data_IF_636709571857
#
_entry.id   IF_636709571857
#
_cell.length_a   1.000
_cell.length_b   1.000
_cell.length_c   1.000
_cell.angle_alpha   90.00
_cell.angle_beta   90.00
_cell.angle_gamma   90.00
#
_symmetry.space_group_name_H-M   'P 1'
#
loop_
_entity.id
_entity.type
_entity.pdbx_description
1 polymer ?
#
# COMPACT_ATOMS: atom_id res chain seq x y z
N UNK A 1 8.16 26.82 20.68
CA UNK A 1 8.95 26.40 21.18
C UNK A 1 8.13 25.56 22.67
N UNK A 2 8.20 24.30 22.05
CA UNK A 2 8.12 22.77 22.97
C UNK A 2 6.57 21.96 22.33
N UNK A 3 6.84 21.60 21.53
CA UNK A 3 5.81 20.23 21.21
C UNK A 3 6.66 19.17 22.08
N UNK A 4 6.10 18.87 23.51
CA UNK A 4 6.15 17.81 24.08
C UNK A 4 6.14 16.72 23.08
N UNK A 5 6.97 15.58 23.01
CA UNK A 5 7.48 14.16 22.91
C UNK A 5 6.60 13.53 24.19
N UNK A 6 5.28 13.58 23.88
CA UNK A 6 4.78 13.22 25.42
C UNK A 6 4.41 11.09 24.98
N UNK A 7 5.96 10.91 25.05
CA UNK A 7 6.15 9.58 25.37
C UNK A 7 5.89 9.03 26.77
N UNK A 8 4.62 8.52 26.86
CA UNK A 8 4.21 8.06 28.12
C UNK A 8 5.11 6.30 28.81
N UNK A 9 5.74 6.38 29.76
CA UNK A 9 6.43 5.21 30.70
C UNK A 9 5.89 4.22 30.48
N UNK A 10 5.73 3.00 30.00
CA UNK A 10 5.16 1.96 29.80
C UNK A 10 4.83 1.84 29.10
N UNK A 11 4.49 2.61 27.42
CA UNK A 11 3.65 3.18 26.82
C UNK A 11 4.38 1.37 25.68
N UNK A 12 5.19 1.10 25.47
CA UNK A 12 6.04 0.52 24.39
C UNK A 12 5.66 -0.74 25.41
N UNK A 13 5.89 -1.25 26.51
CA UNK A 13 5.30 -2.42 27.18
C UNK A 13 4.23 -3.09 26.65
N UNK A 14 3.33 -1.90 27.24
CA UNK A 14 1.69 -1.90 26.69
C UNK A 14 1.49 -2.45 24.95
N UNK A 15 2.12 -1.64 24.41
CA UNK A 15 2.09 -1.82 22.94
C UNK A 15 2.30 -3.10 22.34
N UNK A 16 3.42 -3.63 22.85
CA UNK A 16 4.17 -4.96 22.72
C UNK A 16 3.66 -5.95 22.78
N UNK A 17 3.02 -5.95 24.32
CA UNK A 17 1.89 -7.13 24.99
C UNK A 17 0.33 -6.94 24.34
N UNK A 18 0.24 -5.73 23.75
CA UNK A 18 -1.46 -5.86 22.75
C UNK A 18 -1.05 -6.86 21.33
N UNK A 19 0.56 -6.03 20.62
CA UNK A 19 0.71 -6.65 19.47
C UNK A 19 1.25 -8.02 19.54
N UNK A 20 1.67 -8.62 20.53
CA UNK A 20 1.68 -9.97 20.54
C UNK A 20 0.15 -10.71 20.78
N UNK A 21 -0.32 -10.89 21.70
CA UNK A 21 -1.86 -11.02 21.89
C UNK A 21 -2.99 -10.60 20.44
N UNK A 22 -2.62 -9.73 19.50
CA UNK A 22 -3.06 -9.54 18.62
C UNK A 22 -2.76 -10.36 17.75
N UNK A 23 -1.84 -10.65 17.22
CA UNK A 23 -1.27 -11.41 16.05
C UNK A 23 -1.25 -13.28 16.85
N UNK A 24 -1.08 -13.43 18.16
CA UNK A 24 -1.69 -14.96 18.48
C UNK A 24 -3.28 -15.67 18.40
N UNK A 25 -3.91 -14.21 18.49
CA UNK A 25 -5.51 -14.60 18.10
C UNK A 25 -6.00 -14.11 16.80
N UNK A 26 -5.09 -14.11 15.69
CA UNK A 26 -5.88 -13.01 14.44
C UNK A 26 -6.65 -12.02 14.82
N UNK A 27 -6.69 -11.28 15.72
CA UNK A 27 -7.91 -10.14 15.89
C UNK A 27 -7.03 -8.72 15.73
N UNK A 28 -7.94 -8.05 15.35
CA UNK A 28 -7.27 -6.33 15.10
C UNK A 28 -8.13 -5.70 16.39
N UNK A 29 -7.39 -4.42 16.29
CA UNK A 29 -8.15 -3.67 17.46
C UNK A 29 -8.96 -2.60 16.12
N UNK A 30 -10.58 -2.69 16.62
CA UNK A 30 -11.09 -1.55 16.12
C UNK A 30 -10.98 -0.07 17.11
N UNK A 31 -10.87 0.76 16.49
CA UNK A 31 -10.80 2.47 16.86
C UNK A 31 -11.43 3.48 16.66
N UNK A 32 -11.59 4.33 17.28
CA UNK A 32 -11.89 5.67 17.08
C UNK A 32 -11.27 6.58 16.97
N UNK A 33 -10.87 6.81 15.38
CA UNK A 33 -9.52 8.53 15.36
C UNK A 33 -9.97 9.21 15.07
N UNK A 34 -9.22 9.82 15.40
CA UNK A 34 -9.60 11.30 15.25
C UNK A 34 -8.13 12.53 15.03
N UNK A 35 -7.92 12.49 14.47
CA UNK A 35 -6.01 13.08 13.48
C UNK A 35 -6.06 14.26 14.28
N UNK A 36 -6.53 15.16 14.70
CA UNK A 36 -6.49 16.44 15.73
C UNK A 36 -7.84 16.97 15.50
N UNK A 37 -7.97 18.05 16.83
CA UNK A 37 -8.75 18.97 17.23
C UNK A 37 -10.30 19.58 15.80
N UNK A 38 -11.11 18.87 16.78
CA UNK A 38 -12.07 19.62 15.60
C UNK A 38 -12.33 18.82 14.43
N UNK A 39 -11.80 17.68 14.22
CA UNK A 39 -12.30 16.81 12.82
C UNK A 39 -12.97 15.56 13.01
N UNK A 40 -13.51 14.91 12.31
CA UNK A 40 -14.40 14.38 12.32
C UNK A 40 -13.98 13.16 12.62
N UNK A 41 -14.32 12.04 13.61
CA UNK A 41 -14.11 11.03 14.17
C UNK A 41 -14.30 9.90 12.70
N UNK A 42 -13.30 8.69 12.53
CA UNK A 42 -13.25 7.58 11.60
C UNK A 42 -13.09 6.41 12.00
N UNK A 43 -13.99 5.24 11.83
CA UNK A 43 -13.79 4.12 12.51
C UNK A 43 -12.51 3.51 11.97
N UNK A 44 -11.25 3.28 12.50
CA UNK A 44 -9.96 2.33 11.68
C UNK A 44 -9.87 1.22 12.61
N UNK A 45 -9.73 -0.02 11.71
CA UNK A 45 -8.81 -1.40 12.07
C UNK A 45 -7.58 -1.23 12.08
N UNK A 46 -6.75 -0.88 13.44
CA UNK A 46 -5.74 -1.25 13.83
C UNK A 46 -5.05 -3.14 13.40
N UNK A 47 -4.68 -3.47 12.69
CA UNK A 47 -4.16 -4.88 12.26
C UNK A 47 -2.55 -4.98 12.68
N UNK A 48 -2.40 -5.98 13.41
CA UNK A 48 -0.81 -6.21 13.88
C UNK A 48 -0.24 -6.56 12.76
N UNK A 49 1.10 -6.39 12.80
CA UNK A 49 2.16 -6.21 11.83
C UNK A 49 3.15 -6.78 12.56
N UNK A 50 3.69 -8.06 12.33
CA UNK A 50 5.11 -8.25 12.68
C UNK A 50 6.19 -7.90 12.02
N UNK A 51 7.37 -7.94 12.31
CA UNK A 51 8.61 -7.39 11.75
C UNK A 51 8.95 -8.48 10.82
N UNK A 52 8.74 -8.26 9.58
CA UNK A 52 9.46 -8.80 8.32
C UNK A 52 10.90 -8.33 7.92
N UNK A 53 12.00 -9.21 7.74
CA UNK A 53 13.26 -9.07 7.31
C UNK A 53 13.58 -9.68 6.49
N UNK A 54 14.03 -8.92 5.29
CA UNK A 54 15.10 -10.13 4.53
C UNK A 54 16.41 -10.49 4.13
N UNK A 55 16.72 -11.16 2.85
CA UNK A 55 17.39 -12.03 2.95
C UNK A 55 19.23 -10.70 3.47
N UNK A 56 18.69 -9.69 3.19
CA UNK A 56 20.15 -8.42 3.25
C UNK A 56 20.05 -7.89 4.61
N UNK A 57 19.22 -8.53 5.24
CA UNK A 57 18.88 -7.75 6.89
C UNK A 57 18.15 -6.33 6.39
N UNK A 58 17.55 -6.10 5.56
CA UNK A 58 16.92 -4.92 5.08
C UNK A 58 15.21 -5.26 6.05
N UNK A 59 14.78 -4.47 6.69
CA UNK A 59 13.05 -4.55 7.65
C UNK A 59 12.33 -3.85 6.39
N UNK A 60 11.40 -4.98 6.03
CA UNK A 60 10.94 -4.86 4.69
C UNK A 60 9.10 -4.21 5.70
N UNK A 61 8.80 -4.92 6.49
CA UNK A 61 7.96 -4.76 7.19
C UNK A 61 7.76 -4.31 8.73
N UNK A 62 7.88 -3.13 9.13
CA UNK A 62 7.77 -2.43 10.68
C UNK A 62 7.62 -3.52 11.43
N UNK A 63 7.35 -3.84 12.70
CA UNK A 63 7.08 -4.35 14.13
C UNK A 63 5.74 -3.36 14.32
N UNK A 64 4.49 -3.43 14.60
CA UNK A 64 3.17 -2.46 15.04
C UNK A 64 1.66 -2.78 14.46
N UNK A 65 1.09 -1.61 14.26
CA UNK A 65 -0.41 -2.01 14.13
C UNK A 65 -0.35 -1.12 12.61
N UNK A 66 -0.60 -1.77 11.61
CA UNK A 66 -1.33 -0.93 10.32
C UNK A 66 -2.93 -0.19 10.56
N UNK A 67 -2.77 0.95 10.91
CA UNK A 67 -4.29 1.45 10.31
C UNK A 67 -5.07 1.64 9.26
N UNK A 68 -5.97 0.83 8.93
CA UNK A 68 -6.32 0.78 7.95
C UNK A 68 -8.46 1.53 8.31
N UNK A 69 -8.48 2.83 7.29
CA UNK A 69 -9.94 3.53 7.21
C UNK A 69 -10.48 2.03 7.10
N UNK A 70 -11.66 2.22 8.27
CA UNK A 70 -13.39 1.57 7.17
C UNK A 70 -14.34 2.39 6.74
N UNK A 71 -14.39 2.27 6.07
CA UNK A 71 -15.28 3.21 5.22
C UNK A 71 -16.95 3.01 6.04
N UNK A 72 -17.25 4.51 6.04
CA UNK A 72 -19.01 4.95 6.39
C UNK A 72 -19.65 4.43 5.57
N UNK A 73 -21.01 4.71 5.85
CA UNK A 73 -22.45 3.91 4.94
C UNK A 73 -22.20 4.90 3.51
N UNK A 74 -21.72 6.22 3.55
CA UNK A 74 -21.41 7.01 2.95
C UNK A 74 -20.68 6.96 1.49
N UNK A 75 -20.07 6.55 1.69
CA UNK A 75 -18.85 5.62 0.97
C UNK A 75 -18.58 4.40 0.01
N UNK A 76 -19.84 3.97 0.89
CA UNK A 76 -20.51 2.83 -0.08
C UNK A 76 -21.16 3.08 -1.15
N UNK A 77 -20.61 2.69 -2.42
CA UNK A 77 -21.58 3.01 -3.82
C UNK A 77 -21.97 1.49 -4.13
N UNK A 78 -23.65 2.42 -4.48
CA UNK A 78 -24.43 1.13 -4.88
C UNK A 78 -24.11 0.60 -6.22
N UNK A 79 -23.60 -0.67 -6.66
CA UNK A 79 -23.37 -1.02 -8.14
C UNK A 79 -24.71 -1.94 -8.77
N UNK A 80 -24.90 -1.59 -10.15
CA UNK A 80 -26.32 -2.35 -10.39
C UNK A 80 -25.41 -4.05 -10.85
N UNK A 81 -25.79 -4.69 -10.28
CA UNK A 81 -25.45 -6.64 -11.10
C UNK A 81 -26.30 -6.93 -12.06
N UNK A 82 -25.87 -7.29 -12.69
CA UNK A 82 -26.03 -8.07 -14.05
C UNK A 82 -26.37 -9.64 -13.51
N UNK A 83 -27.01 -9.96 -14.43
CA UNK A 83 -26.92 -11.68 -14.24
C UNK A 83 -25.42 -12.38 -13.82
N UNK A 84 -25.30 -13.10 -12.86
CA UNK A 84 -24.01 -13.84 -12.50
C UNK A 84 -24.26 -15.30 -13.90
N UNK A 85 -23.22 -15.03 -15.09
CA UNK A 85 -23.09 -15.81 -15.86
C UNK A 85 -21.45 -16.85 -15.26
N UNK A 86 -21.94 -17.79 -14.69
CA UNK A 86 -20.58 -18.65 -14.41
C UNK A 86 -19.92 -19.03 -15.72
N UNK A 87 -18.19 -18.80 -16.25
CA UNK A 87 -17.30 -19.43 -16.97
C UNK A 87 -17.57 -21.30 -16.96
N UNK A 88 -17.12 -21.72 -18.17
CA UNK A 88 -17.51 -23.40 -18.13
C UNK A 88 -15.87 -23.70 -17.34
N UNK A 89 -15.67 -24.84 -16.81
CA UNK A 89 -14.14 -25.56 -16.44
C UNK A 89 -13.08 -25.47 -17.77
N UNK A 90 -13.72 -25.71 -18.64
CA UNK A 90 -12.56 -25.66 -19.17
C UNK A 90 -11.42 -24.12 -20.08
N UNK A 91 -12.65 -23.09 -19.60
CA UNK A 91 -12.81 -21.54 -20.21
C UNK A 91 -11.76 -21.31 -18.60
N UNK A 92 -12.01 -21.57 -17.30
CA UNK A 92 -11.38 -21.38 -16.54
C UNK A 92 -10.03 -21.65 -16.69
N UNK A 93 -9.70 -22.79 -16.64
CA UNK A 93 -8.34 -24.00 -17.14
C UNK A 93 -7.44 -23.17 -18.14
N UNK A 94 -8.08 -23.00 -19.03
CA UNK A 94 -6.99 -22.08 -20.31
C UNK A 94 -7.21 -20.66 -19.39
N UNK A 95 -7.76 -20.17 -19.16
CA UNK A 95 -7.40 -18.81 -18.59
C UNK A 95 -5.95 -18.96 -17.51
N UNK A 96 -6.44 -19.99 -16.39
CA UNK A 96 -5.19 -20.03 -16.08
C UNK A 96 -3.83 -20.53 -16.57
N UNK A 97 -3.67 -20.94 -17.39
CA UNK A 97 -2.39 -21.40 -18.42
C UNK A 97 -2.25 -19.88 -18.85
N UNK A 98 -2.64 -18.72 -18.98
CA UNK A 98 -2.41 -17.70 -19.63
C UNK A 98 -2.20 -17.23 -18.24
N UNK A 99 -3.05 -16.70 -16.73
CA UNK A 99 -2.21 -16.13 -16.09
C UNK A 99 -0.97 -16.82 -15.41
N UNK A 100 -0.06 -18.14 -15.77
CA UNK A 100 0.35 -18.67 -15.19
C UNK A 100 1.62 -18.07 -16.19
N UNK A 101 1.32 -18.12 -17.51
CA UNK A 101 2.86 -17.09 -18.74
C UNK A 101 2.99 -15.74 -18.24
N UNK A 102 1.55 -15.23 -17.64
CA UNK A 102 1.82 -13.85 -17.62
C UNK A 102 2.50 -13.45 -16.06
N UNK A 103 2.78 -14.38 -15.14
CA UNK A 103 3.26 -13.86 -13.49
C UNK A 103 4.42 -13.19 -13.60
N UNK A 104 5.05 -12.42 -13.13
CA UNK A 104 5.93 -11.89 -12.41
C UNK A 104 5.92 -11.63 -11.22
N UNK A 105 6.99 -11.47 -10.07
CA UNK A 105 7.42 -10.98 -8.78
C UNK A 105 7.23 -9.81 -8.94
N UNK A 106 5.77 -8.86 -8.47
CA UNK A 106 5.77 -7.62 -7.90
C UNK A 106 6.54 -7.33 -6.57
N UNK A 107 7.06 -6.25 -6.96
CA UNK A 107 7.63 -5.32 -5.82
C UNK A 107 7.10 -4.28 -5.72
N UNK A 108 7.06 -3.23 -4.28
CA UNK A 108 6.35 -1.75 -4.32
C UNK A 108 7.33 -0.99 -5.16
N UNK A 109 8.06 -1.13 -5.17
CA UNK A 109 9.58 -0.29 -5.84
C UNK A 109 9.47 -0.49 -7.23
N UNK A 110 8.87 -1.25 -8.17
CA UNK A 110 9.19 -1.58 -9.32
C UNK A 110 9.13 -0.39 -10.54
N UNK A 111 7.73 0.23 -9.93
CA UNK A 111 7.22 1.32 -10.59
C UNK A 111 7.91 3.03 -10.02
N UNK A 112 8.40 3.80 -10.86
CA UNK A 112 8.45 5.20 -10.75
C UNK A 112 7.10 5.78 -11.35
N UNK A 113 6.70 6.81 -10.97
CA UNK A 113 6.03 7.54 -11.33
C UNK A 113 6.66 8.37 -12.34
N UNK A 114 6.26 8.47 -13.91
CA UNK A 114 6.48 8.65 -14.93
C UNK A 114 6.25 10.25 -14.99
N UNK A 115 5.40 11.31 -14.33
CA UNK A 115 5.32 12.62 -14.23
C UNK A 115 6.32 13.33 -13.43
N UNK A 116 6.46 12.31 -12.45
CA UNK A 116 7.58 13.09 -11.51
C UNK A 116 8.52 13.28 -11.91
N UNK A 117 9.28 11.74 -12.43
CA UNK A 117 10.50 11.50 -13.30
C UNK A 117 10.49 12.85 -14.44
N UNK A 118 9.62 13.01 -15.26
CA UNK A 118 10.13 13.67 -16.66
C UNK A 118 9.90 15.07 -16.06
N UNK A 119 9.11 15.36 -14.95
CA UNK A 119 8.89 17.01 -14.39
C UNK A 119 10.63 17.18 -13.56
N UNK A 120 11.12 15.96 -12.86
CA UNK A 120 12.35 16.64 -12.60
C UNK A 120 13.77 16.62 -13.58
N UNK A 121 13.31 15.67 -14.38
CA UNK A 121 14.49 15.80 -15.65
C UNK A 121 14.45 17.11 -16.52
N UNK A 122 13.07 17.86 -16.58
CA UNK A 122 12.93 18.90 -16.92
C UNK A 122 13.88 20.12 -16.47
N UNK A 123 13.38 19.86 -15.03
CA UNK A 123 14.34 20.96 -13.96
C UNK A 123 15.90 20.83 -13.77
N UNK A 124 16.22 19.26 -13.59
CA UNK A 124 17.72 19.19 -13.84
C UNK A 124 18.22 20.05 -15.61
N UNK A 125 17.81 19.69 -16.60
CA UNK A 125 17.93 20.14 -17.96
C UNK A 125 17.79 21.70 -17.96
N UNK A 126 17.06 22.38 -17.20
CA UNK A 126 16.91 24.21 -16.74
C UNK A 126 17.87 24.31 -15.99
N UNK A 127 18.21 23.63 -14.59
CA UNK A 127 19.46 23.84 -14.14
C UNK A 127 21.29 23.67 -14.50
N UNK A 128 21.18 23.14 -15.24
CA UNK A 128 22.55 22.33 -15.98
C UNK A 128 22.39 23.55 -17.58
N UNK A 129 21.96 24.38 -17.98
CA UNK A 129 21.54 24.76 -19.40
C UNK A 129 21.96 23.67 -20.31
N UNK A 130 20.80 22.44 -20.26
CA UNK A 130 21.28 21.84 -21.00
C UNK A 130 20.09 22.32 -22.45
N UNK A 131 20.32 21.54 -23.30
CA UNK A 131 19.82 22.09 -24.94
C UNK A 131 18.39 21.36 -25.13
N UNK A 132 18.05 20.33 -23.90
CA UNK A 132 17.06 19.35 -24.03
C UNK A 132 16.48 18.43 -23.31
N UNK A 133 15.95 18.33 -22.22
CA UNK A 133 15.77 17.23 -21.34
C UNK A 133 15.63 15.57 -21.79
N UNK A 134 16.48 15.24 -21.05
CA UNK A 134 16.09 13.52 -20.69
C UNK A 134 14.74 12.90 -20.99
N UNK A 135 14.19 12.05 -22.13
CA UNK A 135 12.63 11.90 -21.94
C UNK A 135 12.65 10.90 -20.82
N UNK A 136 11.80 10.98 -19.37
CA UNK A 136 11.38 9.60 -18.77
C UNK A 136 11.30 8.65 -19.45
N UNK A 137 11.41 7.10 -19.48
CA UNK A 137 10.90 6.18 -19.37
C UNK A 137 9.20 5.57 -19.31
N UNK A 138 8.38 5.51 -19.70
CA UNK A 138 7.31 4.73 -18.94
C UNK A 138 7.23 3.39 -18.61
N UNK A 139 7.65 3.19 -17.29
CA UNK A 139 7.20 1.80 -16.77
C UNK A 139 6.53 1.31 -16.55
N UNK A 140 5.35 2.19 -16.64
CA UNK A 140 3.47 1.29 -16.25
C UNK A 140 2.98 1.37 -17.28
N UNK A 141 3.55 1.30 -18.78
CA UNK A 141 2.91 1.08 -19.54
C UNK A 141 3.41 -0.19 -20.12
N UNK A 142 2.21 -1.40 -20.75
CA UNK A 142 2.39 -2.67 -20.82
C UNK A 142 3.91 -3.03 -21.95
N UNK A 143 4.22 -4.16 -21.51
CA UNK A 143 5.48 -4.29 -22.75
C UNK A 143 4.47 -5.29 -23.71
N UNK A 144 4.12 -4.66 -24.46
CA UNK A 144 3.54 -5.62 -25.59
C UNK A 144 4.28 -6.99 -26.12
N UNK A 145 5.35 -6.63 -26.86
CA UNK A 145 6.58 -7.18 -27.23
C UNK A 145 7.14 -8.61 -26.20
N UNK A 146 6.79 -8.44 -25.04
CA UNK A 146 7.12 -9.27 -23.86
C UNK A 146 6.63 -10.31 -23.71
N UNK A 147 4.91 -9.89 -24.25
CA UNK A 147 3.65 -10.56 -23.55
C UNK A 147 2.96 -12.04 -24.91
#
# INVERSE_FOLDING_TARGET
SDQYSLVFTGSTTLFNALLMKCLEREVMALCRYIARRNTPPCFVALVPQEEEVDEQKVQVAPPGFHMIFLPYADDKRNVDFTEKVPASREQVDKMKEIVQKLRFKYRPDSFENPVLQQHFRNLEALALDMMEPEQAEDLTSENYWGV
#
